data_IF_475235984348
#
_entry.id   IF_475235984348
#
_cell.length_a   1.000
_cell.length_b   1.000
_cell.length_c   1.000
_cell.angle_alpha   90.00
_cell.angle_beta   90.00
_cell.angle_gamma   90.00
#
_symmetry.space_group_name_H-M   'P 1'
#
loop_
_entity.id
_entity.type
_entity.pdbx_description
1 polymer ?
#
# COMPACT_ATOMS: atom_id res chain seq x y z
N UNK A 1 40.98 3.12 -13.40
CA UNK A 1 40.27 2.40 -12.18
C UNK A 1 38.92 2.60 -12.15
N UNK A 2 37.91 1.96 -11.81
CA UNK A 2 36.47 1.85 -11.02
C UNK A 2 36.57 2.38 -10.05
N UNK A 3 36.25 3.60 -9.26
CA UNK A 3 35.99 3.81 -7.92
C UNK A 3 34.87 3.24 -7.15
N UNK A 4 35.21 2.51 -5.87
CA UNK A 4 33.55 1.87 -5.29
C UNK A 4 32.56 2.49 -5.58
N UNK A 5 32.16 3.68 -5.41
CA UNK A 5 30.96 4.03 -5.82
C UNK A 5 30.52 4.64 -7.06
N UNK A 6 31.30 4.15 -8.01
CA UNK A 6 30.34 3.57 -9.57
C UNK A 6 30.11 2.61 -9.29
N UNK A 7 31.20 1.84 -9.02
CA UNK A 7 30.96 -0.13 -8.48
C UNK A 7 29.34 -0.33 -7.33
N UNK A 8 29.22 0.17 -6.53
CA UNK A 8 28.14 0.23 -5.54
C UNK A 8 26.78 1.00 -6.28
N UNK A 9 27.07 1.93 -7.53
CA UNK A 9 25.79 2.57 -7.97
C UNK A 9 25.20 2.16 -9.08
N UNK A 10 26.56 1.62 -9.84
CA UNK A 10 25.99 0.39 -10.91
C UNK A 10 25.21 -0.98 -10.42
N UNK A 11 25.62 -1.23 -9.15
CA UNK A 11 24.86 -2.52 -8.61
C UNK A 11 23.76 -2.26 -7.77
N UNK A 12 23.78 -1.43 -7.22
CA UNK A 12 22.62 -0.84 -6.20
C UNK A 12 21.10 -1.07 -6.70
N UNK A 13 21.01 -0.93 -7.97
CA UNK A 13 19.37 -0.94 -8.43
C UNK A 13 19.43 -2.24 -8.82
N UNK A 14 20.16 -3.28 -9.25
CA UNK A 14 20.70 -4.37 -9.42
C UNK A 14 19.79 -5.27 -7.92
N UNK A 15 20.41 -4.90 -7.58
CA UNK A 15 20.46 -5.77 -5.81
C UNK A 15 19.37 -5.67 -5.21
N UNK A 16 18.85 -3.88 -4.90
CA UNK A 16 17.64 -3.31 -5.03
C UNK A 16 16.29 -4.10 -5.56
N UNK A 17 16.35 -4.26 -6.89
CA UNK A 17 15.46 -4.79 -7.82
C UNK A 17 15.41 -6.20 -7.38
N UNK A 18 16.67 -7.04 -7.42
CA UNK A 18 16.18 -8.06 -6.81
C UNK A 18 15.82 -8.52 -5.40
N UNK A 19 16.42 -7.67 -4.35
CA UNK A 19 15.63 -7.77 -3.04
C UNK A 19 14.34 -7.66 -2.79
N UNK A 20 14.17 -6.11 -3.61
CA UNK A 20 12.48 -5.68 -3.97
C UNK A 20 11.58 -7.18 -4.36
N UNK A 21 12.21 -7.80 -5.35
CA UNK A 21 11.10 -8.57 -6.05
C UNK A 21 10.97 -9.96 -5.27
N UNK A 22 12.09 -10.75 -4.42
CA UNK A 22 11.96 -11.49 -3.25
C UNK A 22 11.30 -11.31 -2.30
N UNK A 23 11.48 -10.01 -1.61
CA UNK A 23 10.71 -9.32 -0.58
C UNK A 23 8.97 -9.61 -0.83
N UNK A 24 8.37 -9.04 -2.10
CA UNK A 24 7.12 -8.73 -2.38
C UNK A 24 6.61 -10.55 -3.03
N UNK A 25 7.49 -11.33 -2.46
CA UNK A 25 6.87 -12.78 -2.98
C UNK A 25 6.21 -13.09 -1.01
N UNK A 26 6.92 -12.65 -0.22
CA UNK A 26 5.99 -13.05 1.25
C UNK A 26 4.73 -12.17 1.51
N UNK A 27 4.15 -12.87 2.48
CA UNK A 27 3.01 -12.12 3.01
C UNK A 27 4.24 -11.57 4.62
N UNK A 28 3.83 -9.87 4.55
CA UNK A 28 4.39 -9.21 5.92
C UNK A 28 3.37 -8.39 6.52
N UNK A 29 3.23 -8.74 7.73
CA UNK A 29 2.72 -7.98 8.65
C UNK A 29 3.35 -6.61 8.82
N UNK A 30 2.49 -5.78 8.12
CA UNK A 30 2.80 -4.23 8.74
C UNK A 30 2.39 -3.01 9.52
N UNK A 31 2.95 -2.48 10.25
CA UNK A 31 2.11 -1.16 10.96
C UNK A 31 2.45 0.38 9.83
N UNK A 32 1.60 0.90 9.99
CA UNK A 32 1.19 2.54 9.15
C UNK A 32 -0.54 3.07 9.53
N UNK A 33 0.04 4.20 9.35
CA UNK A 33 -0.95 5.02 9.36
C UNK A 33 -1.90 4.82 10.82
N UNK A 34 -1.63 3.91 11.64
CA UNK A 34 -2.37 3.24 13.08
C UNK A 34 -2.73 1.90 12.95
N UNK A 35 -2.49 1.24 11.62
CA UNK A 35 -3.48 0.06 11.15
C UNK A 35 -2.77 -1.05 11.06
N UNK A 36 -2.90 -2.26 11.48
CA UNK A 36 -1.81 -3.46 11.37
C UNK A 36 -2.41 -4.15 10.53
N UNK A 37 -1.76 -4.11 8.91
CA UNK A 37 -2.23 -4.59 7.56
C UNK A 37 -1.06 -5.47 7.47
N UNK A 38 -1.72 -6.74 6.99
CA UNK A 38 -1.11 -7.72 6.11
C UNK A 38 -1.49 -7.60 5.01
N UNK A 39 0.45 -7.45 4.32
CA UNK A 39 0.43 -7.29 2.79
C UNK A 39 1.23 -8.64 2.59
N UNK A 40 0.09 -9.07 1.58
CA UNK A 40 -0.38 -10.31 0.38
C UNK A 40 0.78 -10.20 -0.47
N UNK A 41 1.50 -11.50 -1.11
CA UNK A 41 2.37 -11.34 -2.19
C UNK A 41 1.70 -10.76 -3.44
N UNK A 42 2.87 -10.19 -4.59
CA UNK A 42 2.71 -9.11 -5.47
C UNK A 42 1.80 -8.01 -4.84
N UNK A 43 1.38 -7.23 -3.66
CA UNK A 43 0.23 -6.57 -3.53
C UNK A 43 1.32 -5.36 -2.69
N UNK A 44 1.25 -3.82 -3.50
CA UNK A 44 1.83 -2.69 -3.50
C UNK A 44 1.68 -2.40 -1.97
N UNK A 45 3.41 -2.97 -1.03
CA UNK A 45 3.80 -2.96 0.08
C UNK A 45 3.84 -1.13 0.32
N UNK A 46 2.89 -0.81 1.51
CA UNK A 46 2.71 0.83 1.71
C UNK A 46 3.96 1.33 2.73
N UNK A 47 4.40 0.28 2.92
CA UNK A 47 5.95 0.94 3.90
C UNK A 47 7.32 0.87 3.01
N UNK A 48 7.33 0.43 1.46
CA UNK A 48 8.48 0.13 0.73
C UNK A 48 8.16 1.13 -0.23
N UNK A 49 6.68 1.61 -0.67
CA UNK A 49 6.39 2.58 -1.76
C UNK A 49 5.95 3.54 -0.68
N UNK A 50 6.66 4.44 -0.04
CA UNK A 50 6.30 5.78 0.58
C UNK A 50 5.10 6.60 0.30
N UNK A 51 4.78 6.24 -1.31
CA UNK A 51 3.27 7.05 -1.62
C UNK A 51 2.10 6.74 -0.92
N UNK A 52 1.91 5.46 -0.93
CA UNK A 52 0.41 5.13 -0.42
C UNK A 52 0.59 6.10 1.22
N UNK A 53 1.54 6.05 2.07
CA UNK A 53 1.84 6.79 3.07
C UNK A 53 1.01 8.17 3.00
N UNK A 54 1.56 8.94 2.08
CA UNK A 54 1.63 10.51 1.46
C UNK A 54 -0.27 10.04 0.98
N UNK A 55 -0.53 9.36 0.22
CA UNK A 55 -2.30 9.80 -0.42
C UNK A 55 -2.79 9.35 1.21
N UNK A 56 -2.54 8.48 1.58
CA UNK A 56 -3.45 7.98 3.08
C UNK A 56 -3.64 9.48 4.05
N UNK A 57 -2.33 10.27 4.21
CA UNK A 57 -2.66 11.29 5.06
C UNK A 57 -2.98 12.58 4.16
N UNK A 58 -3.29 12.21 2.84
CA UNK A 58 -4.14 13.84 2.31
C UNK A 58 -5.02 12.78 2.63
N UNK A 59 -5.84 11.77 2.15
CA UNK A 59 -7.20 11.41 2.18
C UNK A 59 -7.63 11.78 3.79
N UNK A 60 -6.85 11.29 4.73
CA UNK A 60 -7.45 11.38 6.47
C UNK A 60 -7.41 12.88 6.35
N UNK A 61 -6.88 13.88 5.24
CA UNK A 61 -6.94 15.39 5.90
C UNK A 61 -8.47 15.71 5.20
N UNK A 62 -9.32 15.12 4.48
CA UNK A 62 -10.51 15.30 3.58
C UNK A 62 -11.80 15.32 4.51
N UNK A 63 -12.77 16.30 4.69
CA UNK A 63 -13.59 15.99 5.33
C UNK A 63 -14.53 14.78 4.25
N UNK A 64 -14.39 13.85 5.01
CA UNK A 64 -15.16 12.70 4.11
C UNK A 64 -16.86 12.53 4.92
N UNK A 65 -16.93 12.80 6.28
CA UNK A 65 -18.02 12.36 6.99
C UNK A 65 -19.34 12.11 6.23
N UNK A 66 -19.69 11.13 5.96
CA UNK A 66 -21.25 10.18 5.25
C UNK A 66 -21.01 10.60 3.93
N UNK A 67 -19.83 11.05 3.35
CA UNK A 67 -19.78 10.63 1.92
C UNK A 67 -19.49 9.68 1.20
N UNK A 68 -19.73 9.44 -0.30
CA UNK A 68 -19.01 8.04 -0.70
C UNK A 68 -17.74 8.12 -1.26
N UNK A 69 -17.05 6.94 -1.10
CA UNK A 69 -15.68 6.91 -1.25
C UNK A 69 -15.22 5.74 -2.11
N UNK A 70 -14.26 5.62 -3.38
CA UNK A 70 -13.94 4.91 -4.24
C UNK A 70 -12.46 4.57 -4.46
N UNK A 71 -11.95 3.28 -3.42
CA UNK A 71 -10.42 3.17 -3.99
C UNK A 71 -10.27 2.27 -5.24
N UNK A 72 -9.71 2.57 -6.24
CA UNK A 72 -9.17 1.63 -7.62
C UNK A 72 -7.82 1.06 -7.00
N UNK A 73 -7.90 0.03 -7.19
CA UNK A 73 -6.18 -0.14 -7.16
C UNK A 73 -5.70 -0.23 -5.46
N UNK A 74 -6.73 -0.97 -4.98
CA UNK A 74 -6.80 -0.02 -3.39
C UNK A 74 -5.22 -0.72 -2.83
N UNK A 75 -4.99 -1.87 -3.22
CA UNK A 75 -3.85 -2.81 -2.64
C UNK A 75 -4.08 -3.39 -1.08
N UNK A 76 -3.14 -3.17 -0.63
CA UNK A 76 -3.18 -3.91 0.77
C UNK A 76 -4.25 -2.60 1.93
N UNK A 77 -5.15 -1.79 0.90
CA UNK A 77 -6.52 -0.91 1.82
C UNK A 77 -5.62 -0.06 2.66
N UNK A 78 -5.06 0.23 2.60
CA UNK A 78 -4.36 1.84 3.33
C UNK A 78 -5.32 2.95 3.47
N UNK A 79 -5.71 3.15 2.06
CA UNK A 79 -6.37 4.61 1.42
C UNK A 79 -7.58 4.81 2.07
N UNK A 80 -8.15 3.13 1.97
CA UNK A 80 -9.75 2.90 1.81
C UNK A 80 -9.92 3.11 3.67
N UNK A 81 -8.89 2.04 4.44
CA UNK A 81 -9.12 2.38 6.03
C UNK A 81 -9.05 4.05 6.51
N UNK A 82 -7.80 4.35 5.44
CA UNK A 82 -7.88 5.80 6.21
C UNK A 82 -9.10 7.24 6.15
N UNK A 83 -9.89 6.50 4.79
CA UNK A 83 -10.95 7.30 4.47
C UNK A 83 -12.61 6.76 5.08
N UNK A 84 -12.38 5.48 5.37
CA UNK A 84 -13.26 4.56 6.41
C UNK A 84 -13.59 5.73 7.77
N UNK A 85 -11.95 5.85 8.17
CA UNK A 85 -11.89 6.28 9.66
C UNK A 85 -12.34 7.99 9.59
N UNK A 86 -12.37 8.05 8.39
CA UNK A 86 -12.21 9.90 8.54
C UNK A 86 -14.12 9.57 8.19
N UNK A 87 -14.80 8.79 8.23
CA UNK A 87 -16.37 8.54 8.38
C UNK A 87 -17.28 8.27 7.39
N UNK A 88 -16.23 8.20 6.18
CA UNK A 88 -16.55 7.68 4.56
C UNK A 88 -17.37 6.50 4.44
N UNK A 89 -18.32 6.47 3.50
CA UNK A 89 -18.91 4.83 3.07
C UNK A 89 -17.63 4.90 1.73
N UNK A 90 -16.81 3.59 2.23
CA UNK A 90 -15.62 3.15 1.19
C UNK A 90 -16.24 1.89 0.39
N UNK A 91 -16.34 1.67 -0.80
CA UNK A 91 -16.29 0.66 -1.68
C UNK A 91 -14.42 0.73 -1.98
N UNK A 92 -13.59 -0.58 -1.76
CA UNK A 92 -12.43 -1.01 -2.42
C UNK A 92 -12.55 -1.68 -3.72
N UNK A 93 -11.53 -1.81 -4.55
CA UNK A 93 -11.45 -2.45 -5.48
C UNK A 93 -9.94 -2.92 -5.87
N UNK A 94 -9.31 -3.72 -6.18
CA UNK A 94 -8.23 -4.38 -6.96
C UNK A 94 -8.46 -5.54 -7.63
N UNK A 95 -7.68 -5.05 -9.02
CA UNK A 95 -7.39 -6.36 -9.89
C UNK A 95 -6.77 -7.86 -9.36
N UNK A 96 -5.66 -7.35 -8.69
CA UNK A 96 -4.55 -8.13 -8.16
C UNK A 96 -5.73 -8.99 -7.02
N UNK A 97 -5.79 -10.48 -7.40
CA UNK A 97 -6.13 -11.20 -6.91
C UNK A 97 -5.91 -11.86 -5.36
N UNK A 98 -4.54 -11.62 -5.29
CA UNK A 98 -3.69 -11.31 -4.11
C UNK A 98 -3.91 -9.83 -3.13
N UNK A 99 -4.62 -8.62 -4.21
CA UNK A 99 -4.87 -7.60 -3.19
C UNK A 99 -5.23 -7.73 -1.84
N UNK A 100 -6.29 -8.13 -1.83
CA UNK A 100 -7.16 -8.73 -0.67
C UNK A 100 -7.65 -9.77 -0.77
N UNK A 101 -7.65 -10.84 -0.08
CA UNK A 101 -7.38 -12.39 -0.55
C UNK A 101 -8.45 -12.52 -0.79
N UNK A 102 -9.59 -12.83 -2.20
CA UNK A 102 -10.47 -12.55 -2.32
C UNK A 102 -11.36 -11.45 -2.32
N UNK A 103 -11.10 -11.03 -3.80
CA UNK A 103 -11.68 -9.48 -4.14
C UNK A 103 -13.32 -9.00 -3.93
N UNK A 104 -13.05 -8.03 -3.63
CA UNK A 104 -14.07 -6.60 -3.04
C UNK A 104 -14.53 -6.68 -1.80
N UNK A 105 -13.87 -5.92 -1.15
CA UNK A 105 -13.82 -5.63 0.32
C UNK A 105 -14.85 -4.19 0.39
N UNK A 106 -16.20 -4.00 0.86
CA UNK A 106 -17.12 -3.46 1.07
C UNK A 106 -17.28 -3.30 2.38
N UNK A 107 -16.42 -1.84 2.98
CA UNK A 107 -16.52 -1.89 4.45
C UNK A 107 -17.34 -0.75 4.61
N UNK A 108 -18.41 -1.04 5.06
CA UNK A 108 -19.45 -0.15 6.15
C UNK A 108 -18.70 0.39 7.51
N UNK A 109 -18.27 1.28 7.36
CA UNK A 109 -17.89 2.02 8.77
C UNK A 109 -19.09 2.68 9.12
N UNK A 110 -19.55 2.19 9.88
CA UNK A 110 -20.97 2.70 10.86
C UNK A 110 -20.48 3.51 12.27
#
# INVERSE_FOLDING_TARGET
MLSWGRIRRALQPLVLKYWLKKRSQNTVTTRVEGFTLTVLPTVFHPRYFGSSSVLARFVSSLDLAGKSFLDVGCGSGLVALCAARGGAQVTAVDVNPEGLGETMVILWAR
#
